data_IF_718170961231
#
_entry.id   IF_718170961231
#
_cell.length_a   1.000
_cell.length_b   1.000
_cell.length_c   1.000
_cell.angle_alpha   90.00
_cell.angle_beta   90.00
_cell.angle_gamma   90.00
#
_symmetry.space_group_name_H-M   'P 1'
#
loop_
_entity.id
_entity.type
_entity.pdbx_description
1 polymer ?
#
# COMPACT_ATOMS: atom_id res chain seq x y z
N UNK A 1 7.61 -27.24 4.87
CA UNK A 1 6.33 -27.59 4.75
C UNK A 1 5.47 -26.39 3.99
N UNK A 2 5.09 -26.79 2.50
CA UNK A 2 4.88 -25.81 1.06
C UNK A 2 4.24 -24.62 1.71
N UNK A 3 3.01 -25.15 2.87
CA UNK A 3 2.30 -23.75 3.56
C UNK A 3 2.70 -22.72 4.01
N UNK A 4 3.74 -23.01 4.58
CA UNK A 4 4.83 -21.93 5.32
C UNK A 4 5.20 -21.05 4.04
N UNK A 5 5.33 -21.79 3.13
CA UNK A 5 6.18 -20.94 2.66
C UNK A 5 5.25 -19.74 2.25
N UNK A 6 3.88 -20.70 0.94
CA UNK A 6 2.49 -19.84 0.59
C UNK A 6 2.42 -18.75 1.71
N UNK A 7 2.06 -18.83 3.00
CA UNK A 7 1.66 -18.04 3.78
C UNK A 7 2.99 -16.52 4.06
N UNK A 8 4.05 -17.16 3.64
CA UNK A 8 5.35 -16.08 4.48
C UNK A 8 5.27 -15.04 2.77
N UNK A 9 5.16 -15.68 1.37
CA UNK A 9 4.98 -14.73 0.21
C UNK A 9 3.94 -13.98 0.48
N UNK A 10 2.87 -15.15 0.31
CA UNK A 10 1.57 -13.87 0.82
C UNK A 10 1.79 -12.79 1.60
N UNK A 11 2.26 -13.10 2.75
CA UNK A 11 2.38 -11.64 3.75
C UNK A 11 3.39 -10.55 3.38
N UNK A 12 4.34 -10.96 2.91
CA UNK A 12 4.92 -10.23 1.49
C UNK A 12 4.67 -9.05 0.91
N UNK A 13 3.62 -9.90 0.15
CA UNK A 13 2.71 -9.15 -0.54
C UNK A 13 1.93 -8.37 -0.45
N UNK A 14 1.15 -8.68 0.72
CA UNK A 14 -0.26 -8.12 1.53
C UNK A 14 0.37 -6.60 2.19
N UNK A 15 1.99 -6.60 2.59
CA UNK A 15 2.30 -5.73 3.11
C UNK A 15 3.05 -4.62 2.09
N UNK A 16 3.22 -5.22 0.98
CA UNK A 16 4.05 -4.19 -0.15
C UNK A 16 3.84 -3.19 -0.55
N UNK A 17 2.25 -3.75 -1.28
CA UNK A 17 1.20 -3.13 -1.55
C UNK A 17 0.71 -1.52 -1.06
N UNK A 18 -0.03 -1.57 0.12
CA UNK A 18 -0.33 -0.56 1.17
C UNK A 18 0.81 0.54 1.43
N UNK A 19 2.30 -0.32 1.23
CA UNK A 19 2.96 0.97 1.63
C UNK A 19 3.25 1.89 0.67
N UNK A 20 3.25 1.19 -0.71
CA UNK A 20 3.47 1.37 -2.22
C UNK A 20 2.15 2.58 -2.32
N UNK A 21 0.96 2.60 -2.11
CA UNK A 21 -0.25 3.08 -2.22
C UNK A 21 -0.17 4.38 -1.23
N UNK A 22 0.09 4.45 -0.06
CA UNK A 22 0.29 5.40 1.15
C UNK A 22 0.74 6.33 1.28
N UNK A 23 2.31 5.30 0.56
CA UNK A 23 4.04 6.58 0.14
C UNK A 23 3.52 7.42 -1.68
N UNK A 24 2.87 6.86 -2.29
CA UNK A 24 2.01 7.66 -3.66
C UNK A 24 1.75 8.93 -3.72
N UNK A 25 2.10 9.82 -4.28
CA UNK A 25 1.91 11.32 -4.30
C UNK A 25 0.44 11.59 -5.63
N UNK A 26 -0.26 12.49 -5.40
CA UNK A 26 -1.22 12.95 -6.75
C UNK A 26 -0.69 13.31 -7.95
N UNK A 27 -1.10 12.31 -8.52
CA UNK A 27 -0.39 12.76 -10.36
C UNK A 27 -1.86 13.39 -11.07
N UNK A 28 -1.61 14.60 -11.49
CA UNK A 28 -2.73 15.19 -12.03
C UNK A 28 -4.24 15.27 -11.47
N UNK A 29 -5.40 14.21 -12.30
CA UNK A 29 -6.78 14.02 -12.14
C UNK A 29 -6.34 12.99 -10.80
N UNK A 30 -5.51 11.66 -10.52
CA UNK A 30 -5.85 10.99 -9.61
C UNK A 30 -4.96 11.05 -8.22
N UNK A 31 -6.06 11.36 -7.38
CA UNK A 31 -5.21 11.62 -6.45
C UNK A 31 -4.69 10.61 -5.56
N UNK A 32 -3.70 10.97 -4.69
CA UNK A 32 -2.97 9.80 -3.59
C UNK A 32 -4.12 9.60 -2.34
N UNK A 33 -3.55 8.27 -1.69
CA UNK A 33 -4.23 7.46 -1.13
C UNK A 33 -4.63 8.88 0.26
N UNK A 34 -3.62 9.44 0.55
CA UNK A 34 -3.41 10.46 1.79
C UNK A 34 -4.08 11.45 1.47
N UNK A 35 -4.11 11.85 0.28
CA UNK A 35 -4.75 13.27 -0.18
C UNK A 35 -6.50 13.28 -0.48
N UNK A 36 -6.14 12.04 -0.92
CA UNK A 36 -8.13 11.76 -0.75
C UNK A 36 -8.70 11.28 0.65
N UNK A 37 -7.96 10.83 1.62
CA UNK A 37 -8.48 10.77 3.33
C UNK A 37 -8.11 11.84 3.58
N UNK A 38 -7.29 12.83 3.21
CA UNK A 38 -7.37 14.23 3.76
C UNK A 38 -5.80 14.22 5.17
N UNK A 39 -5.20 12.76 5.26
CA UNK A 39 -3.99 12.61 6.02
C UNK A 39 -2.90 13.45 5.88
N UNK A 40 -2.91 14.15 5.30
CA UNK A 40 -1.68 15.10 5.08
C UNK A 40 -1.80 16.14 5.32
N UNK A 41 -2.82 16.92 6.13
CA UNK A 41 -3.39 18.23 6.53
C UNK A 41 -3.47 18.27 8.14
N UNK A 42 -2.09 17.97 9.04
CA UNK A 42 -1.95 18.06 10.13
C UNK A 42 -0.55 18.84 9.95
#
# INVERSE_FOLDING_TARGET
GLLKLGMMAADCVARSIPRGVYEAESLGRWPSYRDFHKLNKI
#
